data_IF_591076070691
#
_entry.id   IF_591076070691
#
_cell.length_a   1.000
_cell.length_b   1.000
_cell.length_c   1.000
_cell.angle_alpha   90.00
_cell.angle_beta   90.00
_cell.angle_gamma   90.00
#
_symmetry.space_group_name_H-M   'P 1'
#
loop_
_entity.id
_entity.type
_entity.pdbx_description
1 polymer ?
#
# COMPACT_ATOMS: atom_id res chain seq x y z
N UNK A 1 -36.71 -12.53 -14.99
CA UNK A 1 -35.68 -11.36 -15.71
C UNK A 1 -35.00 -10.13 -14.85
N UNK A 2 -35.70 -9.48 -14.17
CA UNK A 2 -35.43 -8.18 -13.21
C UNK A 2 -34.51 -8.55 -12.10
N UNK A 3 -34.86 -9.40 -11.44
CA UNK A 3 -34.00 -9.60 -10.08
C UNK A 3 -33.13 -10.78 -10.37
N UNK A 4 -32.58 -11.38 -11.84
CA UNK A 4 -31.34 -11.96 -12.30
C UNK A 4 -30.46 -10.93 -12.83
N UNK A 5 -31.10 -9.76 -13.59
CA UNK A 5 -30.17 -9.30 -13.99
C UNK A 5 -29.17 -8.03 -13.01
N UNK A 6 -30.02 -8.23 -11.71
CA UNK A 6 -29.76 -7.06 -10.63
C UNK A 6 -29.16 -8.09 -9.96
N UNK A 7 -28.85 -9.75 -9.82
CA UNK A 7 -28.60 -10.52 -8.73
C UNK A 7 -27.01 -10.66 -9.88
N UNK A 8 -26.85 -10.73 -11.29
CA UNK A 8 -25.48 -10.74 -11.89
C UNK A 8 -24.72 -9.86 -11.94
N UNK A 9 -25.45 -8.52 -11.60
CA UNK A 9 -24.54 -7.30 -11.81
C UNK A 9 -23.82 -7.02 -9.94
N UNK A 10 -24.51 -7.39 -9.33
CA UNK A 10 -24.39 -7.31 -7.48
C UNK A 10 -23.53 -8.31 -7.80
N UNK A 11 -23.06 -9.83 -8.15
CA UNK A 11 -22.50 -10.80 -7.91
C UNK A 11 -21.20 -10.41 -8.58
N UNK A 12 -21.14 -9.78 -9.78
CA UNK A 12 -19.85 -9.27 -10.18
C UNK A 12 -19.49 -7.83 -9.38
N UNK A 13 -20.01 -6.93 -9.24
CA UNK A 13 -19.66 -5.95 -8.02
C UNK A 13 -18.75 -6.27 -6.98
N UNK A 14 -19.84 -7.53 -6.18
CA UNK A 14 -19.08 -8.08 -4.80
C UNK A 14 -18.05 -8.80 -5.24
N UNK A 15 -17.96 -9.65 -6.44
CA UNK A 15 -16.43 -10.34 -6.83
C UNK A 15 -15.27 -9.03 -7.04
N UNK A 16 -15.51 -7.93 -7.17
CA UNK A 16 -14.21 -7.11 -7.63
C UNK A 16 -13.95 -6.33 -6.53
N UNK A 17 -15.13 -6.34 -5.53
CA UNK A 17 -14.80 -5.41 -4.27
C UNK A 17 -14.08 -6.88 -3.56
N UNK A 18 -14.41 -7.85 -3.04
CA UNK A 18 -13.69 -8.67 -2.25
C UNK A 18 -12.05 -8.87 -2.80
N UNK A 19 -12.19 -8.73 -4.52
CA UNK A 19 -10.64 -8.65 -4.61
C UNK A 19 -9.86 -7.71 -4.14
N UNK A 20 -10.15 -6.66 -4.32
CA UNK A 20 -9.33 -5.11 -3.88
C UNK A 20 -9.13 -5.23 -2.16
N UNK A 21 -9.84 -6.11 -1.48
CA UNK A 21 -10.46 -5.73 0.01
C UNK A 21 -9.13 -7.39 0.53
N UNK A 22 -9.50 -8.13 0.10
CA UNK A 22 -8.33 -9.04 0.25
C UNK A 22 -7.00 -8.80 -0.09
N UNK A 23 -6.81 -8.15 -1.02
CA UNK A 23 -5.27 -7.93 -1.23
C UNK A 23 -5.04 -6.92 -0.14
N UNK A 24 -5.55 -6.05 -0.17
CA UNK A 24 -5.44 -4.78 0.99
C UNK A 24 -5.57 -5.40 2.32
N UNK A 25 -6.28 -5.85 2.73
CA UNK A 25 -6.04 -6.77 4.31
C UNK A 25 -4.73 -7.17 4.40
N UNK A 26 -4.22 -8.22 3.39
CA UNK A 26 -3.15 -9.11 3.95
C UNK A 26 -1.51 -8.44 4.11
N UNK A 27 -1.58 -7.46 3.84
CA UNK A 27 -0.14 -6.83 3.43
C UNK A 27 -0.42 -4.97 3.61
N UNK A 28 -1.17 -4.28 3.79
CA UNK A 28 -1.41 -3.06 3.56
C UNK A 28 -0.77 -2.49 2.94
N UNK A 29 -0.13 -3.27 1.33
CA UNK A 29 0.71 -3.09 0.39
C UNK A 29 -0.47 -3.94 -0.93
N UNK A 30 -0.88 -2.97 -2.25
CA UNK A 30 -1.67 -3.56 -2.90
C UNK A 30 -0.60 -4.58 -3.88
N UNK A 31 -0.61 -5.25 -3.45
CA UNK A 31 0.21 -6.79 -4.64
C UNK A 31 -0.72 -7.62 -5.32
N UNK A 32 -1.12 -6.80 -6.49
CA UNK A 32 -1.46 -7.89 -7.73
C UNK A 32 -1.47 -9.07 -7.96
N UNK A 33 -1.90 -9.86 -6.85
CA UNK A 33 -1.95 -11.53 -7.50
C UNK A 33 -2.94 -11.62 -8.13
N UNK A 34 -2.20 -12.32 -9.14
CA UNK A 34 -2.97 -13.12 -10.60
C UNK A 34 -3.76 -14.56 -9.95
N UNK A 35 -2.97 -15.18 -8.84
CA UNK A 35 -3.72 -16.43 -8.89
C UNK A 35 -5.30 -16.20 -7.38
N UNK A 36 -5.02 -15.10 -6.69
CA UNK A 36 -6.62 -14.31 -6.29
C UNK A 36 -7.11 -14.00 -6.86
N UNK A 37 -6.84 -13.16 -7.83
CA UNK A 37 -7.73 -12.93 -8.95
C UNK A 37 -8.91 -14.01 -9.80
N UNK A 38 -7.79 -15.16 -10.35
CA UNK A 38 -8.06 -16.33 -10.98
C UNK A 38 -9.36 -17.07 -10.22
N UNK A 39 -8.93 -17.46 -8.78
CA UNK A 39 -9.66 -17.73 -8.23
C UNK A 39 -11.29 -17.28 -7.70
N UNK A 40 -11.19 -16.35 -7.57
CA UNK A 40 -11.83 -14.89 -7.26
C UNK A 40 -13.02 -15.00 -8.48
N UNK A 41 -12.63 -14.50 -9.58
CA UNK A 41 -13.24 -14.85 -10.84
C UNK A 41 -14.08 -15.83 -11.16
N UNK A 42 -13.29 -17.16 -11.03
CA UNK A 42 -13.41 -18.52 -11.32
C UNK A 42 -15.09 -18.54 -10.39
N UNK A 43 -15.08 -18.05 -9.10
CA UNK A 43 -15.71 -18.50 -8.08
C UNK A 43 -17.67 -17.47 -8.68
N UNK A 44 -17.41 -15.77 -9.15
CA UNK A 44 -17.88 -15.24 -9.67
C UNK A 44 -18.19 -15.81 -10.86
N UNK A 45 -17.55 -16.01 -12.09
CA UNK A 45 -18.24 -16.79 -13.02
C UNK A 45 -19.23 -18.21 -12.90
N UNK A 46 -18.79 -18.90 -11.96
CA UNK A 46 -19.97 -19.91 -11.55
C UNK A 46 -20.87 -19.56 -10.97
N UNK A 47 -21.27 -18.27 -10.03
CA UNK A 47 -22.31 -18.20 -9.47
C UNK A 47 -23.11 -17.09 -10.51
N UNK A 48 -22.33 -16.41 -11.59
CA UNK A 48 -23.12 -16.21 -12.48
C UNK A 48 -24.15 -17.33 -13.34
N UNK A 49 -23.40 -18.44 -13.65
CA UNK A 49 -23.41 -19.98 -14.43
C UNK A 49 -24.92 -20.08 -13.55
N UNK A 50 -24.93 -19.76 -12.26
CA UNK A 50 -26.37 -20.84 -11.50
C UNK A 50 -27.61 -20.04 -11.38
N UNK A 51 -27.38 -18.73 -12.43
CA UNK A 51 -28.88 -17.48 -12.09
C UNK A 51 -28.71 -17.16 -13.47
N UNK A 52 -28.67 -17.79 -14.61
CA UNK A 52 -29.16 -17.10 -15.82
C UNK A 52 -30.36 -16.22 -15.63
N UNK A 53 -30.30 -15.29 -17.22
CA UNK A 53 -31.52 -14.31 -16.87
C UNK A 53 -32.30 -14.76 -18.21
N UNK A 54 -33.68 -15.13 -17.11
CA UNK A 54 -34.55 -15.47 -18.15
C UNK A 54 -34.97 -14.65 -19.36
N UNK A 55 -35.43 -14.90 -20.21
CA UNK A 55 -36.19 -13.46 -21.01
C UNK A 55 -36.51 -14.69 -22.50
N UNK A 56 -37.96 -14.78 -22.10
CA UNK A 56 -38.94 -15.41 -22.78
C UNK A 56 -38.75 -16.65 -22.92
N UNK A 57 -38.18 -18.10 -24.09
CA UNK A 57 -37.85 -19.50 -24.31
C UNK A 57 -36.08 -19.32 -23.76
N UNK A 58 -35.75 -18.07 -23.38
CA UNK A 58 -33.74 -18.36 -23.20
C UNK A 58 -33.36 -18.28 -22.11
N UNK A 59 -32.25 -18.62 -21.67
CA UNK A 59 -31.50 -18.68 -20.42
C UNK A 59 -30.30 -17.84 -20.64
N UNK A 60 -29.88 -16.44 -20.64
CA UNK A 60 -28.63 -15.89 -21.58
C UNK A 60 -27.95 -16.17 -19.87
N UNK A 61 -26.97 -16.57 -20.42
CA UNK A 61 -25.36 -16.63 -19.42
C UNK A 61 -24.70 -15.42 -19.87
N UNK A 62 -24.06 -14.98 -18.22
CA UNK A 62 -23.15 -14.08 -18.13
C UNK A 62 -21.73 -14.63 -17.59
N UNK A 63 -21.74 -15.98 -17.62
CA UNK A 63 -20.63 -16.57 -16.55
C UNK A 63 -19.10 -16.05 -17.80
N UNK A 64 -19.17 -16.14 -19.14
CA UNK A 64 -18.20 -15.45 -19.64
C UNK A 64 -17.46 -14.09 -19.14
N UNK A 65 -18.50 -12.84 -18.72
CA UNK A 65 -17.88 -12.08 -18.05
C UNK A 65 -16.93 -11.84 -17.48
N UNK A 66 -16.53 -12.71 -16.14
CA UNK A 66 -15.23 -12.69 -15.61
C UNK A 66 -14.13 -13.14 -16.15
N UNK A 67 -13.91 -13.62 -17.84
CA UNK A 67 -13.11 -14.28 -18.07
C UNK A 67 -12.18 -13.04 -19.20
N UNK A 68 -13.18 -12.17 -19.44
CA UNK A 68 -12.98 -10.98 -20.10
C UNK A 68 -12.14 -10.14 -19.03
N UNK A 69 -12.14 -10.27 -17.80
CA UNK A 69 -11.31 -9.17 -17.20
C UNK A 69 -9.69 -10.26 -16.57
N UNK A 70 -9.98 -11.48 -16.34
CA UNK A 70 -8.84 -12.30 -16.32
C UNK A 70 -8.11 -12.31 -17.71
N UNK A 71 -8.18 -12.29 -19.04
CA UNK A 71 -8.15 -12.02 -19.86
C UNK A 71 -7.44 -10.28 -20.07
N UNK A 72 -7.96 -9.56 -19.42
CA UNK A 72 -6.78 -8.15 -19.58
C UNK A 72 -6.04 -8.71 -18.51
N UNK A 73 -5.96 -8.98 -17.63
CA UNK A 73 -5.20 -8.58 -16.29
C UNK A 73 -4.28 -9.86 -15.86
N UNK A 74 -4.65 -10.87 -16.38
CA UNK A 74 -3.31 -11.81 -15.78
C UNK A 74 -2.69 -12.43 -16.50
N UNK A 75 -3.26 -13.74 -17.25
CA UNK A 75 -2.24 -14.52 -18.31
C UNK A 75 -3.32 -15.40 -18.89
N UNK A 76 -2.82 -16.01 -20.32
CA UNK A 76 -3.78 -17.42 -20.66
C UNK A 76 -3.39 -18.48 -19.96
N UNK A 77 -3.22 -18.85 -19.15
CA UNK A 77 -2.82 -20.26 -18.30
C UNK A 77 -3.89 -19.68 -16.97
N UNK A 78 -3.97 -18.51 -16.47
CA UNK A 78 -5.26 -18.37 -15.43
C UNK A 78 -6.50 -18.22 -15.95
N UNK A 79 -6.35 -17.41 -17.11
CA UNK A 79 -7.70 -17.23 -18.02
C UNK A 79 -8.42 -19.00 -18.57
N UNK A 80 -7.79 -19.94 -19.08
CA UNK A 80 -8.00 -20.92 -19.60
C UNK A 80 -8.47 -21.89 -18.11
N UNK A 81 -7.53 -21.90 -17.29
CA UNK A 81 -8.06 -22.74 -15.78
C UNK A 81 -9.62 -22.07 -15.43
N UNK A 82 -9.68 -21.25 -15.18
CA UNK A 82 -11.18 -20.41 -15.11
C UNK A 82 -12.08 -21.00 -15.61
N UNK A 83 -12.32 -20.67 -17.05
CA UNK A 83 -12.59 -21.12 -18.00
C UNK A 83 -12.93 -22.67 -18.44
N UNK A 84 -12.15 -23.45 -18.09
CA UNK A 84 -12.41 -25.22 -17.62
C UNK A 84 -12.91 -25.12 -16.78
N UNK A 85 -12.79 -24.52 -15.54
CA UNK A 85 -13.22 -24.83 -14.23
C UNK A 85 -15.02 -24.49 -14.42
N UNK A 86 -15.54 -23.19 -14.81
CA UNK A 86 -16.73 -22.55 -15.54
C UNK A 86 -17.30 -24.27 -16.36
N UNK A 87 -16.55 -24.13 -17.30
CA UNK A 87 -17.16 -24.65 -18.39
C UNK A 87 -17.25 -26.42 -17.91
N UNK A 88 -16.33 -27.04 -17.11
CA UNK A 88 -17.13 -28.12 -16.41
C UNK A 88 -18.30 -28.31 -15.66
N UNK A 89 -17.97 -27.27 -14.63
CA UNK A 89 -19.38 -26.89 -14.09
C UNK A 89 -20.73 -26.61 -14.63
N UNK A 90 -20.76 -25.69 -15.68
CA UNK A 90 -21.60 -25.36 -16.51
C UNK A 90 -22.31 -26.61 -17.01
N UNK A 91 -21.54 -27.47 -17.85
CA UNK A 91 -21.44 -28.79 -18.51
C UNK A 91 -22.30 -29.46 -17.31
N UNK A 92 -21.41 -30.55 -16.48
CA UNK A 92 -21.83 -31.37 -16.01
C UNK A 92 -23.35 -31.22 -14.59
N UNK A 93 -22.53 -30.40 -14.00
CA UNK A 93 -23.57 -29.28 -13.00
C UNK A 93 -24.81 -28.85 -13.11
N UNK A 94 -25.10 -27.79 -14.20
CA UNK A 94 -25.79 -27.14 -14.75
C UNK A 94 -26.59 -27.37 -16.17
N UNK A 95 -26.27 -28.47 -16.07
CA UNK A 95 -26.72 -29.69 -17.47
C UNK A 95 -26.79 -28.33 -18.76
N UNK A 96 -26.02 -27.45 -19.29
CA UNK A 96 -25.61 -26.70 -20.13
C UNK A 96 -24.95 -27.37 -21.40
N UNK A 97 -25.27 -26.79 -22.92
CA UNK A 97 -25.08 -27.79 -23.92
C UNK A 97 -23.07 -27.70 -24.05
N UNK A 98 -22.55 -28.45 -24.70
CA UNK A 98 -21.37 -28.95 -24.93
C UNK A 98 -20.81 -27.61 -25.43
N UNK A 99 -21.84 -27.42 -27.04
CA UNK A 99 -21.30 -26.00 -27.75
C UNK A 99 -20.97 -24.90 -26.42
N UNK A 100 -21.93 -24.74 -25.54
CA UNK A 100 -21.36 -23.44 -24.54
C UNK A 100 -20.30 -23.50 -23.65
N UNK A 101 -20.13 -24.73 -23.12
CA UNK A 101 -18.52 -24.88 -22.58
C UNK A 101 -17.46 -24.77 -23.37
N UNK A 102 -17.46 -25.58 -24.94
CA UNK A 102 -16.58 -24.99 -25.84
C UNK A 102 -16.04 -23.33 -25.93
N UNK A 103 -17.76 -22.56 -26.35
CA UNK A 103 -17.86 -21.14 -26.44
C UNK A 103 -16.92 -20.40 -25.38
N UNK A 104 -17.10 -20.77 -24.34
CA UNK A 104 -16.07 -20.18 -23.01
C UNK A 104 -14.43 -20.54 -23.04
N UNK A 105 -14.15 -21.78 -23.12
CA UNK A 105 -12.94 -21.90 -24.06
C UNK A 105 -11.98 -21.27 -24.56
N UNK A 106 -12.85 -20.96 -26.27
CA UNK A 106 -12.67 -20.24 -27.28
C UNK A 106 -12.20 -19.01 -27.00
N UNK A 107 -13.56 -18.37 -26.09
CA UNK A 107 -13.21 -16.89 -25.56
C UNK A 107 -12.18 -16.76 -24.67
N UNK A 108 -11.88 -17.21 -23.94
CA UNK A 108 -10.88 -17.50 -22.67
C UNK A 108 -9.74 -17.42 -23.73
N UNK A 109 -9.39 -17.78 -24.46
CA UNK A 109 -7.78 -18.32 -25.71
C UNK A 109 -7.80 -17.01 -25.75
N UNK A 110 -8.26 -16.67 -26.93
CA UNK A 110 -8.70 -15.19 -28.19
C UNK A 110 -8.95 -14.06 -26.68
N UNK A 111 -9.32 -13.86 -25.53
CA UNK A 111 -9.34 -12.59 -25.06
C UNK A 111 -8.04 -12.46 -23.90
N UNK A 112 -7.70 -13.83 -23.57
CA UNK A 112 -6.44 -13.70 -22.61
C UNK A 112 -4.88 -13.37 -23.51
N UNK A 113 -5.18 -13.64 -25.02
CA UNK A 113 -4.47 -13.39 -25.90
C UNK A 113 -4.33 -11.98 -26.64
N UNK A 114 -5.58 -11.36 -27.10
CA UNK A 114 -5.57 -9.90 -27.23
C UNK A 114 -5.79 -9.09 -26.20
N UNK A 115 -6.46 -9.60 -25.38
CA UNK A 115 -6.66 -8.16 -23.24
C UNK A 115 -5.55 -7.56 -23.35
N UNK A 116 -4.05 -8.55 -22.88
CA UNK A 116 -2.88 -7.40 -22.97
C UNK A 116 -2.43 -6.58 -23.29
N UNK A 117 -2.90 -6.32 -24.69
CA UNK A 117 -1.91 -5.52 -25.97
C UNK A 117 -3.17 -4.75 -26.23
N UNK A 118 -4.08 -4.68 -25.61
CA UNK A 118 -5.42 -3.44 -25.80
C UNK A 118 -4.41 -2.19 -25.03
N UNK A 119 -4.17 -1.16 -25.72
CA UNK A 119 -3.61 -0.14 -25.44
C UNK A 119 -4.96 0.79 -25.21
N UNK A 120 -5.97 1.02 -24.78
CA UNK A 120 -6.86 1.77 -23.94
C UNK A 120 -7.30 1.47 -23.06
N UNK A 121 -7.78 2.57 -22.17
CA UNK A 121 -8.12 2.40 -20.80
C UNK A 121 -9.65 1.40 -20.52
N UNK A 122 -9.17 1.05 -19.04
CA UNK A 122 -9.75 -0.55 -18.51
C UNK A 122 -11.37 -0.74 -19.05
N UNK A 123 -12.45 0.92 -19.25
CA UNK A 123 -13.68 0.53 -19.89
C UNK A 123 -13.45 -0.07 -20.81
N UNK A 124 -12.73 0.58 -21.87
CA UNK A 124 -12.95 0.79 -23.06
C UNK A 124 -12.22 -0.92 -23.81
N UNK A 125 -11.08 -0.97 -22.91
CA UNK A 125 -10.73 -2.53 -23.18
C UNK A 125 -11.74 -3.34 -22.76
N UNK A 126 -12.18 -3.34 -21.74
CA UNK A 126 -13.09 -4.68 -21.43
C UNK A 126 -14.66 -4.23 -22.18
N UNK A 127 -15.00 -3.54 -22.78
CA UNK A 127 -15.96 -3.13 -24.23
C UNK A 127 -15.56 -3.94 -25.31
N UNK A 128 -14.14 -3.78 -25.48
CA UNK A 128 -13.57 -4.57 -26.68
C UNK A 128 -13.80 -5.68 -27.03
N UNK A 129 -13.49 -6.59 -25.64
CA UNK A 129 -13.70 -8.06 -25.36
C UNK A 129 -14.37 -8.55 -25.11
N UNK A 130 -15.14 -7.56 -24.56
CA UNK A 130 -16.64 -8.33 -24.63
C UNK A 130 -17.20 -8.45 -26.15
N UNK A 131 -17.74 -7.22 -26.79
CA UNK A 131 -17.82 -7.55 -28.34
C UNK A 131 -16.95 -8.65 -29.09
N UNK A 132 -15.80 -8.51 -28.99
CA UNK A 132 -15.38 -9.90 -29.58
C UNK A 132 -15.46 -11.25 -29.13
N UNK A 133 -16.15 -11.39 -27.40
CA UNK A 133 -16.73 -12.52 -27.45
C UNK A 133 -18.41 -12.58 -27.94
N UNK A 134 -18.93 -11.88 -28.13
CA UNK A 134 -19.97 -11.82 -28.36
C UNK A 134 -20.31 -11.87 -30.35
N UNK A 135 -19.15 -11.64 -30.87
CA UNK A 135 -18.68 -11.74 -32.40
C UNK A 135 -18.51 -13.48 -32.39
N UNK A 136 -17.86 -14.19 -31.57
CA UNK A 136 -17.32 -15.61 -31.03
C UNK A 136 -18.46 -16.00 -31.03
N UNK A 137 -19.55 -15.83 -30.36
CA UNK A 137 -20.71 -16.53 -29.79
C UNK A 137 -21.60 -16.18 -31.06
N UNK A 138 -21.74 -15.10 -31.48
CA UNK A 138 -22.51 -14.95 -32.85
C UNK A 138 -22.14 -16.39 -34.03
N UNK A 139 -20.83 -16.10 -34.53
CA UNK A 139 -20.29 -16.87 -35.68
C UNK A 139 -20.50 -18.30 -35.09
N UNK A 140 -20.23 -19.01 -33.71
CA UNK A 140 -20.61 -19.99 -32.97
C UNK A 140 -21.82 -20.73 -33.42
N UNK A 141 -23.22 -19.29 -33.08
CA UNK A 141 -24.28 -19.98 -33.53
C UNK A 141 -24.97 -20.21 -34.88
N UNK A 142 -24.24 -19.01 -35.57
CA UNK A 142 -24.61 -19.36 -37.19
C UNK A 142 -23.54 -21.02 -37.63
N UNK A 143 -22.87 -21.21 -36.82
CA UNK A 143 -22.17 -22.56 -37.76
C UNK A 143 -22.80 -24.07 -36.89
N UNK A 144 -23.31 -24.09 -35.59
CA UNK A 144 -23.71 -24.80 -34.86
C UNK A 144 -25.67 -24.85 -34.41
N UNK A 145 -26.49 -25.45 -34.85
CA UNK A 145 -27.54 -25.64 -35.07
C UNK A 145 -28.19 -25.60 -33.57
N UNK A 146 -27.26 -25.82 -32.30
CA UNK A 146 -28.21 -25.75 -31.27
C UNK A 146 -27.70 -24.36 -30.65
N UNK A 147 -27.57 -23.45 -30.85
CA UNK A 147 -27.60 -22.45 -30.76
C UNK A 147 -28.14 -21.36 -31.36
N UNK A 148 -29.01 -20.44 -30.67
CA UNK A 148 -30.31 -19.70 -31.36
C UNK A 148 -29.51 -18.30 -31.49
N UNK A 149 -29.58 -17.78 -32.61
CA UNK A 149 -28.85 -16.20 -33.04
C UNK A 149 -30.02 -15.40 -32.66
N UNK A 150 -31.52 -15.49 -32.06
CA UNK A 150 -32.18 -14.54 -31.40
C UNK A 150 -31.04 -14.83 -30.28
N UNK A 151 -31.16 -15.90 -28.99
CA UNK A 151 -29.92 -15.96 -27.83
C UNK A 151 -28.89 -14.51 -27.82
N UNK A 152 -28.30 -14.47 -28.63
CA UNK A 152 -26.93 -13.48 -28.90
C UNK A 152 -27.36 -11.96 -28.88
N UNK A 153 -28.90 -12.21 -29.80
CA UNK A 153 -29.18 -10.76 -29.81
C UNK A 153 -29.62 -9.89 -28.80
N UNK A 154 -30.30 -10.81 -27.44
CA UNK A 154 -30.49 -10.69 -26.09
C UNK A 154 -29.59 -10.22 -25.33
N UNK A 155 -28.18 -11.57 -25.49
CA UNK A 155 -27.33 -11.15 -24.84
C UNK A 155 -26.62 -9.96 -24.69
N UNK A 156 -26.41 -9.76 -26.33
CA UNK A 156 -25.52 -8.14 -26.23
C UNK A 156 -25.87 -7.29 -25.66
N UNK A 157 -27.08 -6.31 -25.41
CA UNK A 157 -27.33 -5.54 -24.74
C UNK A 157 -27.11 -6.11 -22.85
N UNK A 158 -27.36 -7.17 -22.74
CA UNK A 158 -27.27 -7.27 -21.65
C UNK A 158 -25.86 -7.60 -21.21
N UNK A 159 -25.02 -8.11 -21.95
CA UNK A 159 -23.62 -8.27 -21.89
C UNK A 159 -22.76 -6.95 -21.62
N UNK A 160 -23.22 -5.88 -22.25
CA UNK A 160 -22.83 -4.72 -22.38
C UNK A 160 -22.92 -3.62 -20.87
N UNK A 161 -23.96 -3.82 -20.36
CA UNK A 161 -24.44 -3.30 -19.31
C UNK A 161 -23.85 -3.67 -17.95
N UNK A 162 -23.67 -4.83 -18.01
CA UNK A 162 -22.86 -5.81 -17.42
C UNK A 162 -21.62 -5.59 -16.85
N UNK A 163 -21.02 -5.36 -18.29
CA UNK A 163 -19.48 -5.72 -18.57
C UNK A 163 -18.99 -3.53 -18.03
N UNK A 164 -20.11 -2.90 -18.36
CA UNK A 164 -20.02 -1.49 -18.07
C UNK A 164 -19.49 -1.20 -16.81
N UNK A 165 -21.16 -1.93 -16.46
CA UNK A 165 -21.31 -1.65 -14.37
C UNK A 165 -19.78 -1.83 -13.88
N UNK A 166 -19.60 -3.22 -13.91
CA UNK A 166 -18.67 -3.90 -13.57
C UNK A 166 -17.10 -3.28 -14.29
N UNK A 167 -16.91 -3.11 -14.98
CA UNK A 167 -15.76 -1.71 -15.49
C UNK A 167 -15.37 -0.57 -14.48
N UNK A 168 -16.58 0.01 -14.25
CA UNK A 168 -16.84 1.64 -13.82
C UNK A 168 -16.53 1.11 -12.52
N UNK A 169 -17.53 -0.13 -11.62
CA UNK A 169 -16.91 -0.23 -10.31
C UNK A 169 -15.54 -0.67 -9.88
N UNK A 170 -14.78 -1.19 -11.25
CA UNK A 170 -13.20 -1.44 -10.82
C UNK A 170 -12.03 -0.74 -10.87
N UNK A 171 -13.19 0.28 -12.08
CA UNK A 171 -11.68 1.43 -12.16
C UNK A 171 -12.29 2.55 -10.88
N UNK A 172 -13.10 2.89 -10.25
CA UNK A 172 -13.69 3.73 -9.22
C UNK A 172 -13.11 2.74 -7.95
N UNK A 173 -13.14 1.59 -7.46
CA UNK A 173 -12.26 0.93 -6.69
C UNK A 173 -10.90 1.13 -6.25
N UNK A 174 -10.54 0.76 -7.94
CA UNK A 174 -8.94 0.89 -7.96
C UNK A 174 -8.39 2.19 -7.66
N UNK A 175 -9.27 3.08 -8.51
CA UNK A 175 -8.87 4.50 -7.49
C UNK A 175 -8.93 5.19 -6.41
N UNK A 176 -9.64 4.73 -5.55
CA UNK A 176 -10.46 4.73 -4.06
C UNK A 176 -8.86 3.92 -3.42
N UNK A 177 -8.64 2.83 -3.46
CA UNK A 177 -7.67 2.33 -2.55
C UNK A 177 -6.14 3.07 -2.95
N UNK A 178 -5.67 3.03 -4.61
CA UNK A 178 -4.82 4.43 -4.40
C UNK A 178 -5.24 5.28 -3.53
N UNK A 179 -5.79 6.08 -3.48
CA UNK A 179 -5.93 7.50 -2.79
C UNK A 179 -5.74 7.09 -1.77
N UNK A 180 -6.20 5.98 -0.92
CA UNK A 180 -6.32 5.78 0.60
C UNK A 180 -4.58 5.48 0.20
N UNK A 181 -3.98 4.74 -0.07
CA UNK A 181 -1.91 4.64 -0.01
C UNK A 181 -1.97 6.00 -0.23
N UNK A 182 -2.60 6.63 -1.38
CA UNK A 182 -1.55 8.08 -0.99
C UNK A 182 -1.59 8.94 0.64
N UNK A 183 -2.91 9.06 0.56
CA UNK A 183 -3.04 9.24 1.97
C UNK A 183 -2.08 8.89 3.28
N UNK A 184 -2.28 7.72 3.17
CA UNK A 184 -1.54 6.87 4.30
C UNK A 184 0.12 7.29 4.05
N UNK A 185 0.75 7.67 2.83
CA UNK A 185 2.31 7.84 2.48
C UNK A 185 2.57 9.35 2.78
N UNK A 186 1.31 10.28 2.39
CA UNK A 186 1.25 11.28 2.62
C UNK A 186 1.53 12.31 3.83
N UNK A 187 0.93 11.05 4.68
CA UNK A 187 1.58 12.06 6.40
C UNK A 187 2.45 11.60 6.31
N UNK A 188 3.04 12.96 6.88
CA UNK A 188 5.05 13.35 6.81
C UNK A 188 4.80 13.56 8.41
N UNK A 189 3.71 13.81 9.27
CA UNK A 189 3.91 14.44 10.44
C UNK A 189 3.00 13.55 11.28
N UNK A 190 3.74 13.71 12.62
CA UNK A 190 3.57 12.80 14.12
C UNK A 190 2.72 13.69 14.25
N UNK A 191 1.15 13.54 14.55
CA UNK A 191 -0.05 13.94 15.05
C UNK A 191 0.03 14.60 16.11
N UNK A 192 0.58 14.17 17.78
CA UNK A 192 0.69 14.23 18.24
C UNK A 192 1.52 15.44 18.91
N UNK A 193 3.15 15.65 18.22
CA UNK A 193 4.31 16.60 18.35
C UNK A 193 4.24 17.36 17.29
N UNK A 194 3.48 17.31 16.03
CA UNK A 194 3.82 18.28 15.18
C UNK A 194 5.14 18.43 14.25
N UNK A 195 6.22 17.20 14.49
CA UNK A 195 7.68 17.00 14.46
C UNK A 195 6.92 15.85 12.38
N UNK A 196 8.22 16.18 11.85
CA UNK A 196 8.02 14.89 10.99
C UNK A 196 8.05 13.15 11.67
N UNK A 197 7.18 12.48 11.21
CA UNK A 197 7.28 10.70 11.74
C UNK A 197 8.22 10.00 11.01
N UNK A 198 8.05 8.80 11.01
CA UNK A 198 9.17 8.11 11.27
C UNK A 198 9.32 7.72 9.20
N UNK A 199 8.33 7.45 8.96
CA UNK A 199 8.24 7.72 7.20
C UNK A 199 9.18 8.90 7.09
N UNK A 200 8.81 9.94 7.27
CA UNK A 200 9.42 11.28 6.86
C UNK A 200 10.76 11.62 6.81
N UNK A 201 11.31 10.77 8.21
CA UNK A 201 12.55 10.84 8.63
C UNK A 201 13.45 9.81 7.58
N UNK A 202 12.77 8.53 7.31
CA UNK A 202 13.45 7.78 6.74
C UNK A 202 13.44 8.62 4.78
N UNK A 203 12.36 8.58 4.85
CA UNK A 203 12.80 9.27 3.07
C UNK A 203 13.36 10.92 3.74
N UNK A 204 13.73 11.12 4.55
CA UNK A 204 14.23 12.67 4.72
C UNK A 204 16.03 12.37 4.56
N UNK A 205 16.09 10.95 5.30
CA UNK A 205 17.46 10.57 5.41
C UNK A 205 18.28 9.64 4.35
N UNK A 206 17.37 8.71 3.32
CA UNK A 206 17.65 8.50 2.35
C UNK A 206 18.13 9.63 1.48
N UNK A 207 17.14 10.55 0.97
CA UNK A 207 17.03 11.56 0.31
C UNK A 207 18.60 12.33 0.34
N UNK A 208 18.87 12.81 1.65
CA UNK A 208 20.53 13.58 1.85
C UNK A 208 21.52 12.44 2.10
N UNK A 209 21.34 11.03 2.14
CA UNK A 209 22.81 10.34 1.89
C UNK A 209 23.04 10.15 0.72
N UNK A 210 22.22 10.37 -0.51
CA UNK A 210 22.11 10.18 -2.08
C UNK A 210 22.92 11.42 -2.16
N UNK A 211 22.71 12.57 -1.80
CA UNK A 211 22.54 14.15 -1.76
C UNK A 211 24.79 13.91 -1.60
N UNK A 212 24.50 13.75 -0.64
CA UNK A 212 25.47 13.99 0.30
C UNK A 212 26.61 12.69 -0.61
N UNK A 213 26.84 11.97 -0.90
CA UNK A 213 27.09 10.86 -1.64
C UNK A 213 27.93 12.06 -2.74
N UNK A 214 26.74 12.53 -3.77
CA UNK A 214 26.73 13.21 -5.11
C UNK A 214 27.62 14.76 -4.82
N UNK A 215 27.90 15.49 -3.47
CA UNK A 215 28.22 16.79 -3.47
C UNK A 215 28.96 16.87 -2.17
N UNK A 216 29.57 15.72 -1.92
CA UNK A 216 31.09 15.92 -1.14
C UNK A 216 30.47 16.21 0.49
N UNK A 217 28.82 16.58 1.12
CA UNK A 217 28.20 17.58 1.72
C UNK A 217 28.26 16.31 3.27
N UNK A 218 29.48 16.67 4.23
CA UNK A 218 29.16 16.04 5.60
C UNK A 218 27.61 16.17 6.41
N UNK A 219 27.08 14.93 6.57
CA UNK A 219 25.77 14.56 6.96
C UNK A 219 26.39 13.43 8.68
N UNK A 220 25.03 14.31 9.53
CA UNK A 220 25.59 13.82 10.79
C UNK A 220 23.96 13.57 10.76
N UNK A 221 23.31 12.27 12.15
CA UNK A 221 22.52 12.24 12.85
C UNK A 221 22.27 11.85 13.77
N UNK A 222 21.49 12.39 14.99
CA UNK A 222 21.34 12.92 16.40
C UNK A 222 20.25 11.76 16.54
N UNK A 223 20.18 10.97 17.48
CA UNK A 223 19.11 9.65 17.97
C UNK A 223 18.95 9.93 19.09
N UNK A 224 17.88 10.83 20.02
CA UNK A 224 17.56 11.28 21.27
C UNK A 224 16.60 10.28 21.76
N UNK A 225 16.62 9.72 22.64
CA UNK A 225 15.74 9.13 23.55
C UNK A 225 15.48 9.44 25.14
N UNK A 226 14.44 9.68 25.42
CA UNK A 226 13.89 10.43 26.66
C UNK A 226 14.22 8.98 28.16
N UNK A 227 15.23 9.43 28.86
CA UNK A 227 15.88 8.61 29.67
C UNK A 227 14.51 8.51 30.67
N UNK A 228 14.05 7.27 30.95
CA UNK A 228 13.13 6.67 32.23
C UNK A 228 11.37 7.35 31.45
N UNK A 229 11.33 7.39 30.18
CA UNK A 229 9.70 7.92 29.88
C UNK A 229 9.03 6.51 29.88
N UNK A 230 8.83 5.57 30.48
CA UNK A 230 8.39 4.43 30.72
C UNK A 230 7.33 4.26 31.97
N UNK A 231 9.33 4.66 32.82
CA UNK A 231 8.61 5.20 34.35
C UNK A 231 7.28 6.03 34.83
N UNK A 232 7.77 7.13 33.67
CA UNK A 232 6.78 8.35 33.91
C UNK A 232 5.50 7.82 32.99
N UNK A 233 5.06 7.21 32.11
CA UNK A 233 3.80 6.09 31.89
C UNK A 233 3.45 5.58 32.99
N UNK A 234 4.34 4.90 33.38
CA UNK A 234 3.99 3.61 34.38
C UNK A 234 3.66 4.09 35.81
N UNK A 235 3.57 6.21 36.15
CA UNK A 235 3.31 6.47 37.37
C UNK A 235 2.68 7.18 36.85
N UNK A 236 2.31 7.63 36.06
CA UNK A 236 1.19 8.74 35.43
C UNK A 236 0.25 8.54 34.63
N UNK A 237 -0.55 9.03 33.80
CA UNK A 237 -1.40 8.46 33.16
C UNK A 237 -1.07 8.74 31.77
N UNK A 238 -1.33 8.01 30.55
CA UNK A 238 -0.89 8.35 29.40
C UNK A 238 -0.57 9.56 28.91
N UNK A 239 -2.20 10.42 29.23
CA UNK A 239 -1.86 11.68 29.23
C UNK A 239 -0.85 12.79 29.48
N UNK A 240 -0.09 12.29 30.64
CA UNK A 240 1.26 12.84 30.85
C UNK A 240 2.25 12.75 30.12
N UNK A 241 2.38 11.38 29.49
CA UNK A 241 3.19 10.88 28.90
C UNK A 241 3.37 11.48 27.35
N UNK A 242 1.94 11.95 26.73
CA UNK A 242 1.65 12.84 25.57
C UNK A 242 1.90 14.50 26.06
N UNK A 243 1.73 14.85 27.00
CA UNK A 243 2.31 16.14 28.03
C UNK A 243 3.84 16.67 27.54
N UNK A 244 4.90 15.36 28.00
CA UNK A 244 5.89 15.39 27.97
C UNK A 244 6.23 15.49 26.56
N UNK A 245 5.85 14.27 25.63
CA UNK A 245 6.73 14.41 24.27
C UNK A 245 6.35 15.56 23.34
N UNK A 246 5.41 16.28 23.57
CA UNK A 246 4.68 18.15 23.43
C UNK A 246 5.83 18.61 23.56
N UNK A 247 6.32 19.12 24.63
CA UNK A 247 7.10 19.92 25.42
C UNK A 247 8.46 19.70 25.11
N UNK A 248 9.24 18.36 24.70
CA UNK A 248 10.09 17.52 23.91
C UNK A 248 10.04 18.23 23.14
N UNK A 249 8.98 18.02 22.00
CA UNK A 249 9.11 18.44 20.67
C UNK A 249 9.07 20.01 20.58
N UNK A 250 8.90 21.09 21.56
CA UNK A 250 9.09 22.69 21.52
C UNK A 250 10.09 22.83 21.81
N UNK A 251 10.93 22.07 23.02
CA UNK A 251 12.44 22.30 23.45
C UNK A 251 13.49 22.27 22.31
N UNK A 252 12.90 20.88 21.48
CA UNK A 252 14.05 20.38 20.31
C UNK A 252 13.65 22.19 19.32
N UNK A 253 13.05 21.95 18.81
CA UNK A 253 12.40 23.07 18.19
C UNK A 253 13.35 24.89 18.33
N UNK A 254 13.18 24.94 19.21
CA UNK A 254 14.03 26.34 19.58
C UNK A 254 15.27 26.38 20.24
N UNK A 255 16.22 24.81 20.16
CA UNK A 255 17.64 24.25 19.88
C UNK A 255 17.86 24.16 18.44
N UNK A 256 16.94 23.46 17.91
CA UNK A 256 17.55 23.28 16.40
C UNK A 256 17.52 24.12 15.35
N UNK A 257 18.27 24.45 14.53
CA UNK A 257 17.79 25.23 13.71
C UNK A 257 17.32 25.17 12.21
N UNK A 258 15.80 25.96 11.89
CA UNK A 258 15.23 25.75 11.08
C UNK A 258 15.64 24.66 9.46
N UNK A 259 16.66 25.09 8.80
CA UNK A 259 17.66 24.61 7.99
C UNK A 259 17.31 22.99 8.02
N UNK A 260 17.87 22.37 9.54
CA UNK A 260 17.95 21.25 9.94
C UNK A 260 16.66 20.22 10.39
N UNK A 261 16.15 19.43 9.94
CA UNK A 261 14.29 18.76 10.41
C UNK A 261 14.73 17.94 11.72
N UNK A 262 13.41 17.62 12.41
CA UNK A 262 13.41 17.14 13.28
C UNK A 262 12.01 15.98 13.28
N UNK A 263 12.39 14.98 13.44
CA UNK A 263 11.47 13.33 13.48
C UNK A 263 11.34 13.16 14.83
N UNK A 264 9.79 12.75 15.04
CA UNK A 264 9.52 11.93 15.99
C UNK A 264 9.61 10.33 15.37
N UNK A 265 10.61 9.10 15.69
CA UNK A 265 10.83 7.73 15.26
C UNK A 265 9.42 6.87 15.92
N UNK A 266 9.13 7.33 17.13
CA UNK A 266 7.71 6.29 17.55
C UNK A 266 8.16 6.54 19.21
N UNK A 267 7.06 6.33 20.07
CA UNK A 267 7.52 6.56 21.73
C UNK A 267 7.85 7.66 21.93
N UNK A 268 9.36 7.57 22.90
CA UNK A 268 9.98 8.40 23.31
C UNK A 268 11.07 8.72 22.59
N UNK A 269 11.38 8.53 21.29
CA UNK A 269 12.28 8.39 20.27
C UNK A 269 12.20 9.71 19.15
N UNK A 270 13.35 10.75 19.24
CA UNK A 270 13.25 11.68 18.15
C UNK A 270 14.96 11.64 17.62
N UNK A 271 14.82 11.69 16.33
CA UNK A 271 15.84 12.06 15.57
C UNK A 271 15.91 13.53 14.85
N UNK A 272 17.32 13.59 14.62
CA UNK A 272 17.38 14.92 14.11
C UNK A 272 18.69 14.50 13.03
N UNK A 273 18.28 15.33 11.43
CA UNK A 273 19.46 15.40 10.65
C UNK A 273 19.81 16.38 10.01
N UNK A 274 21.05 16.20 9.94
CA UNK A 274 22.01 17.49 10.00
C UNK A 274 23.11 17.32 8.72
N UNK A 275 23.09 18.43 7.98
CA UNK A 275 23.97 18.98 6.65
C UNK A 275 24.47 20.06 6.93
N UNK A 276 26.18 20.05 6.29
CA UNK A 276 27.06 20.69 6.24
C UNK A 276 27.37 21.32 7.93
N UNK A 277 27.60 19.95 8.77
CA UNK A 277 28.08 20.75 10.00
C UNK A 277 29.07 19.75 10.40
N UNK A 278 30.20 20.04 10.92
CA UNK A 278 31.34 19.73 11.35
C UNK A 278 30.70 18.36 12.62
N UNK A 279 31.97 17.22 12.63
CA UNK A 279 31.09 16.51 14.12
C UNK A 279 30.89 17.33 15.28
N UNK A 280 32.40 18.35 15.98
CA UNK A 280 32.01 19.05 16.70
C UNK A 280 30.95 19.71 16.93
N UNK A 281 30.60 20.99 15.51
CA UNK A 281 29.10 21.18 15.96
C UNK A 281 27.87 20.46 16.16
N UNK A 282 28.00 19.13 15.90
CA UNK A 282 27.03 18.23 16.00
C UNK A 282 26.67 17.81 17.41
N UNK A 283 28.13 17.76 17.74
CA UNK A 283 28.03 17.28 19.23
C UNK A 283 27.97 18.20 20.33
N UNK A 284 28.19 19.30 19.83
CA UNK A 284 27.76 21.14 20.61
C UNK A 284 26.63 21.13 20.55
N UNK A 285 25.53 20.97 19.68
CA UNK A 285 24.35 21.09 19.43
C UNK A 285 24.05 20.18 20.30
N UNK A 286 24.20 18.47 20.41
CA UNK A 286 23.44 18.08 20.92
C UNK A 286 23.71 18.04 22.36
N UNK A 287 24.96 18.34 23.15
CA UNK A 287 25.25 19.16 24.34
C UNK A 287 24.40 19.65 24.86
N UNK A 288 23.83 20.88 24.02
CA UNK A 288 22.83 21.83 24.04
C UNK A 288 21.60 21.60 24.30
N UNK A 289 20.85 20.35 23.71
CA UNK A 289 20.01 20.04 23.83
C UNK A 289 19.51 18.88 25.01
N UNK A 290 20.90 18.60 25.47
CA UNK A 290 20.70 17.55 26.38
C UNK A 290 20.76 18.21 27.49
N UNK A 291 21.51 19.15 28.09
CA UNK A 291 21.40 20.32 28.86
C UNK A 291 20.23 20.93 28.93
N UNK A 292 19.56 21.41 28.09
CA UNK A 292 18.09 22.19 27.91
C UNK A 292 17.29 21.31 28.43
N UNK A 293 17.13 20.05 27.95
CA UNK A 293 16.11 18.88 28.47
C UNK A 293 16.26 18.78 30.08
N UNK A 294 17.47 18.49 30.85
CA UNK A 294 18.57 18.35 32.14
C UNK A 294 17.12 19.80 32.75
N UNK A 295 17.89 21.12 32.34
CA UNK A 295 17.35 21.83 33.14
C UNK A 295 15.91 22.77 33.14
N UNK A 296 14.91 21.82 32.21
CA UNK A 296 13.68 22.10 32.11
C UNK A 296 13.06 21.65 32.76
N UNK A 297 12.20 22.20 33.01
CA UNK A 297 10.31 21.65 34.36
C UNK A 297 9.63 21.33 33.41
N UNK A 298 9.23 20.21 32.88
CA UNK A 298 8.21 19.40 32.26
C UNK A 298 7.05 19.48 33.40
N UNK A 299 5.71 20.07 32.60
CA UNK A 299 4.19 20.15 33.46
C UNK A 299 3.40 19.33 33.12
N UNK A 300 3.20 18.32 34.21
CA UNK A 300 2.39 17.48 33.82
C UNK A 300 0.54 18.12 33.59
N UNK A 301 -0.81 17.41 33.41
CA UNK A 301 -1.93 17.72 33.07
C UNK A 301 -2.13 17.81 34.80
N UNK A 302 -2.13 16.87 35.77
CA UNK A 302 -2.40 16.81 37.09
C UNK A 302 -1.61 18.46 38.01
N UNK A 303 -0.81 19.13 37.22
CA UNK A 303 -0.30 20.25 37.72
C UNK A 303 0.99 19.85 38.33
N UNK A 304 1.27 18.27 38.51
CA UNK A 304 2.61 18.13 38.89
C UNK A 304 4.06 18.70 37.78
N UNK A 305 4.99 18.43 38.59
CA UNK A 305 6.64 19.07 37.81
C UNK A 305 7.15 17.91 37.84
N UNK A 306 8.16 17.70 36.93
CA UNK A 306 8.56 16.61 36.90
C UNK A 306 10.17 16.77 35.82
N UNK A 307 11.30 16.42 36.46
CA UNK A 307 12.44 16.77 35.57
C UNK A 307 13.08 15.37 35.00
N UNK A 308 13.87 15.56 33.29
CA UNK A 308 13.80 14.50 32.77
C UNK A 308 15.29 14.28 32.35
N UNK A 309 15.63 13.46 31.57
CA UNK A 309 17.55 14.01 30.62
C UNK A 309 16.73 13.40 29.58
N UNK A 310 17.90 12.94 29.00
CA UNK A 310 17.42 12.23 27.04
C UNK A 310 19.40 11.71 27.30
N UNK A 311 19.29 10.93 26.50
CA UNK A 311 20.78 10.00 25.91
C UNK A 311 20.43 10.39 24.79
N UNK A 312 21.67 10.85 24.09
CA UNK A 312 21.71 10.84 22.81
C UNK A 312 23.13 10.42 22.30
N UNK A 313 22.43 9.46 20.85
CA UNK A 313 23.42 8.68 20.17
C UNK A 313 23.84 9.61 18.62
N UNK A 314 25.50 10.11 18.54
CA UNK A 314 25.35 10.68 17.40
C UNK A 314 26.22 9.72 16.00
N UNK A 315 25.54 9.57 15.04
CA UNK A 315 26.43 8.95 13.72
C UNK A 315 26.55 10.22 13.23
N UNK A 316 27.92 10.19 12.43
CA UNK A 316 28.94 10.76 11.50
C UNK A 316 29.38 10.33 10.51
N UNK A 317 29.00 10.76 8.46
CA UNK A 317 29.45 10.89 7.99
C UNK A 317 30.26 11.70 7.60
N UNK A 318 31.69 11.40 7.01
CA UNK A 318 32.34 12.21 6.05
C UNK A 318 32.22 12.12 4.59
N UNK A 319 32.72 13.47 4.23
CA UNK A 319 32.83 13.35 2.38
C UNK A 319 33.33 11.68 1.68
N UNK A 320 34.08 11.08 2.93
CA UNK A 320 35.00 9.87 2.15
C UNK A 320 34.32 8.01 2.82
N UNK A 321 33.40 8.71 3.64
CA UNK A 321 32.75 7.53 3.97
C UNK A 321 31.14 6.91 3.50
N UNK A 322 31.25 7.64 2.24
CA UNK A 322 29.99 7.72 1.11
C UNK A 322 29.67 5.95 0.75
N UNK A 323 29.09 5.09 1.70
CA UNK A 323 29.03 3.69 1.35
C UNK A 323 27.91 3.10 1.78
N UNK A 324 26.62 4.06 2.92
CA UNK A 324 25.61 3.44 3.34
C UNK A 324 24.85 4.39 4.02
N UNK A 325 23.41 4.77 4.35
CA UNK A 325 22.46 5.55 4.92
C UNK A 325 22.77 4.65 6.43
N UNK A 326 22.92 3.24 6.33
CA UNK A 326 22.39 2.27 7.14
C UNK A 326 23.97 2.60 8.19
N UNK A 327 24.83 3.16 7.85
CA UNK A 327 25.95 3.41 8.41
C UNK A 327 25.96 4.41 9.57
N UNK A 328 25.39 5.62 8.94
CA UNK A 328 25.13 6.48 9.70
C UNK A 328 23.91 6.47 11.18
N UNK A 329 23.15 5.26 10.30
CA UNK A 329 21.88 5.18 11.54
C UNK A 329 22.30 4.28 12.01
N UNK A 330 23.15 2.99 12.32
CA UNK A 330 23.69 2.30 13.08
C UNK A 330 24.93 2.80 13.87
N UNK A 331 25.34 3.79 13.70
CA UNK A 331 26.22 4.61 14.06
C UNK A 331 25.71 5.45 15.39
N UNK A 332 24.83 5.96 14.96
CA UNK A 332 23.77 6.80 16.02
C UNK A 332 23.58 5.93 17.22
N UNK A 333 22.85 4.91 16.68
CA UNK A 333 22.18 3.97 17.14
C UNK A 333 23.03 2.89 18.70
N UNK A 334 24.39 2.51 18.00
CA UNK A 334 24.89 2.30 18.56
C UNK A 334 25.82 3.16 19.85
N UNK A 335 25.80 4.22 19.52
CA UNK A 335 26.24 5.32 19.85
C UNK A 335 25.22 5.73 21.49
N UNK A 336 23.99 5.74 20.96
CA UNK A 336 22.99 5.59 21.55
C UNK A 336 22.51 4.67 23.03
N UNK A 337 22.88 3.65 22.36
CA UNK A 337 23.18 2.39 23.50
C UNK A 337 24.01 2.52 24.00
N UNK A 338 24.80 2.94 24.02
CA UNK A 338 26.32 3.45 24.70
C UNK A 338 25.90 4.24 26.28
N UNK A 339 25.40 5.22 25.22
CA UNK A 339 25.00 6.49 26.10
C UNK A 339 23.97 5.90 27.50
N UNK A 340 22.97 5.08 26.87
CA UNK A 340 22.13 4.43 27.82
C UNK A 340 22.97 3.64 28.58
N UNK A 341 23.73 2.79 28.51
CA UNK A 341 24.61 2.02 29.56
C UNK A 341 25.57 2.40 30.44
N UNK A 342 26.46 3.34 30.13
CA UNK A 342 27.20 4.61 30.82
C UNK A 342 26.42 5.60 32.03
N UNK A 343 24.72 5.53 31.81
CA UNK A 343 24.50 5.94 33.41
C UNK A 343 23.46 7.06 32.81
N UNK A 344 23.12 7.13 31.46
CA UNK A 344 22.20 7.93 30.90
C UNK A 344 22.35 9.31 30.45
N UNK A 345 21.45 10.18 30.69
CA UNK A 345 21.58 11.89 30.39
C UNK A 345 23.42 11.75 30.02
N UNK A 346 23.48 11.69 28.82
CA UNK A 346 24.81 11.84 27.96
C UNK A 346 24.93 11.79 26.13
N UNK A 347 25.75 12.71 26.08
CA UNK A 347 25.92 12.40 24.44
C UNK A 347 27.30 11.52 24.42
N UNK A 348 26.85 10.62 23.23
CA UNK A 348 28.02 9.76 22.88
C UNK A 348 28.10 9.61 21.17
N UNK A 349 28.90 9.67 20.87
CA UNK A 349 29.65 10.11 19.52
C UNK A 349 31.29 9.13 19.08
N UNK A 350 31.20 8.87 18.07
CA UNK A 350 32.87 8.15 17.59
C UNK A 350 33.29 9.16 17.21
N UNK A 351 34.97 9.05 18.02
CA UNK A 351 35.68 10.41 16.97
C UNK A 351 36.65 10.25 15.91
N UNK A 352 36.26 10.84 14.78
CA UNK A 352 37.05 11.07 13.64
C UNK A 352 39.05 11.28 13.77
N UNK A 353 39.20 9.90 13.55
CA UNK A 353 40.86 9.65 14.22
C UNK A 353 41.64 9.30 12.47
N UNK A 354 41.78 10.05 12.11
CA UNK A 354 42.94 10.31 11.17
C UNK A 354 44.20 9.81 10.99
N UNK A 355 44.57 8.63 10.70
CA UNK A 355 45.58 7.83 11.14
C UNK A 355 46.59 8.55 9.81
N UNK A 356 47.79 9.00 10.38
CA UNK A 356 48.55 9.82 9.68
C UNK A 356 49.62 8.77 8.52
#
# INVERSE_FOLDING_TARGET
MIEAIIYNISVSIAGIYLFHRLQYAESRDFRFSKSYMSVLMTIVGLLLALQPVPIEHYYIQLSFVPLLFLGRYTNAFYTFISALLIAIVSYFVLSTTLTFAISLLIIAVIVSTIGPFIKQNHIIAIQILNIISIVILLVIAIIAPHFDTIEVLYLLPLSIVATLITALFYVDLHRFFTLIDRYDNENTIDYLTGLGNVKEFDRHLNALAQRADTKKQSLALLLIDIDGFKDVNDAHTHEAGDAILKQISHLLQNYVPPKHRIFRNGGEEFSIVIKNYSLDDCVKLAESIRKGVEKSNFHLPDKSVIKLSVSIGVGYLTSDDYKSQRKVFKDADDMLHIAKNEGRNKVMFNPIIKLQ
#
